data_IF_692534460362
#
_entry.id   IF_692534460362
#
_cell.length_a   1.000
_cell.length_b   1.000
_cell.length_c   1.000
_cell.angle_alpha   90.00
_cell.angle_beta   90.00
_cell.angle_gamma   90.00
#
_symmetry.space_group_name_H-M   'P 1'
#
loop_
_entity.id
_entity.type
_entity.pdbx_description
1 polymer ?
#
# COMPACT_ATOMS: atom_id res chain seq x y z
N UNK A 1 -14.36 -69.71 -4.19
CA UNK A 1 -13.69 -70.68 -5.37
C UNK A 1 -13.38 -69.46 -6.51
N UNK A 2 -12.31 -69.98 -6.67
CA UNK A 2 -11.22 -69.82 -7.72
C UNK A 2 -9.95 -68.67 -7.79
N UNK A 3 -9.17 -68.28 -6.52
CA UNK A 3 -7.12 -67.97 -7.04
C UNK A 3 -6.95 -68.25 -8.25
N UNK A 4 -6.69 -67.46 -9.12
CA UNK A 4 -5.67 -67.59 -10.10
C UNK A 4 -4.32 -66.68 -10.19
N UNK A 5 -3.06 -67.60 -9.84
CA UNK A 5 -1.58 -66.53 -9.26
C UNK A 5 -1.39 -66.00 -10.74
N UNK A 6 -0.55 -65.03 -9.98
CA UNK A 6 1.07 -64.42 -9.94
C UNK A 6 1.65 -64.55 -11.83
N UNK A 7 2.11 -63.46 -12.37
CA UNK A 7 3.03 -63.60 -13.08
C UNK A 7 4.16 -63.16 -12.59
N UNK A 8 5.51 -63.00 -11.45
CA UNK A 8 6.20 -62.02 -11.42
C UNK A 8 7.35 -62.17 -12.73
N UNK A 9 7.68 -60.81 -13.25
CA UNK A 9 8.59 -60.78 -14.06
C UNK A 9 10.09 -59.99 -13.38
N UNK A 10 11.09 -60.42 -13.80
CA UNK A 10 12.25 -59.74 -12.80
C UNK A 10 12.86 -58.73 -14.16
N UNK A 11 13.67 -57.98 -13.92
CA UNK A 11 15.28 -57.54 -14.53
C UNK A 11 14.79 -56.55 -15.42
N UNK A 12 15.43 -55.02 -15.44
CA UNK A 12 15.96 -54.75 -16.03
C UNK A 12 16.80 -53.68 -15.66
N UNK A 13 17.87 -53.64 -15.10
CA UNK A 13 19.41 -52.67 -14.72
C UNK A 13 19.60 -51.83 -15.79
N UNK A 14 19.42 -50.62 -15.56
CA UNK A 14 19.57 -49.87 -16.43
C UNK A 14 20.49 -48.69 -15.47
N UNK A 15 21.69 -49.05 -16.55
CA UNK A 15 23.09 -48.24 -16.18
C UNK A 15 22.46 -46.32 -15.94
N UNK A 16 23.26 -46.33 -14.38
CA UNK A 16 23.05 -44.60 -14.22
C UNK A 16 24.16 -44.28 -15.03
N UNK A 17 23.56 -43.15 -16.12
CA UNK A 17 24.46 -42.43 -16.42
C UNK A 17 24.61 -40.88 -15.62
N UNK A 18 26.06 -40.84 -15.08
CA UNK A 18 26.41 -39.69 -14.57
C UNK A 18 26.65 -38.54 -15.39
N UNK A 19 25.16 -37.80 -15.47
CA UNK A 19 25.04 -36.21 -16.30
C UNK A 19 26.14 -35.45 -15.15
N UNK A 20 27.41 -35.20 -15.41
CA UNK A 20 28.13 -34.05 -15.39
C UNK A 20 27.40 -32.84 -16.16
N UNK A 21 26.35 -32.13 -14.88
CA UNK A 21 26.35 -31.49 -15.30
C UNK A 21 27.31 -29.89 -14.99
N UNK A 22 27.41 -29.30 -15.54
CA UNK A 22 28.78 -27.97 -15.38
C UNK A 22 28.03 -27.28 -14.17
N UNK A 23 28.79 -26.79 -12.88
CA UNK A 23 28.62 -26.32 -12.24
C UNK A 23 29.05 -24.53 -12.76
N UNK A 24 28.01 -24.11 -12.84
CA UNK A 24 27.55 -22.71 -13.34
C UNK A 24 28.58 -22.05 -12.08
N UNK A 25 29.83 -21.75 -11.79
CA UNK A 25 30.58 -20.99 -10.83
C UNK A 25 29.34 -19.63 -11.16
N UNK A 26 28.80 -19.62 -9.48
CA UNK A 26 28.18 -18.21 -9.35
C UNK A 26 29.35 -17.22 -9.08
N UNK A 27 29.05 -16.24 -10.38
CA UNK A 27 30.16 -14.95 -10.54
C UNK A 27 29.28 -14.40 -9.22
N UNK A 28 30.44 -14.23 -8.14
CA UNK A 28 30.16 -13.42 -7.07
C UNK A 28 29.71 -11.87 -7.47
N UNK A 29 28.50 -11.74 -7.01
CA UNK A 29 27.66 -10.77 -7.18
C UNK A 29 28.09 -9.77 -6.30
N UNK A 30 28.87 -8.35 -6.72
CA UNK A 30 28.66 -7.26 -5.97
C UNK A 30 28.50 -7.26 -5.08
N UNK A 31 28.75 -7.22 -3.30
CA UNK A 31 27.91 -6.97 -2.61
C UNK A 31 27.07 -5.37 -2.29
N UNK A 32 26.14 -5.26 -2.95
CA UNK A 32 25.75 -3.85 -2.61
C UNK A 32 26.40 -3.40 -1.31
N UNK A 33 26.99 -2.39 -1.38
CA UNK A 33 27.89 -1.92 -0.13
C UNK A 33 26.53 -0.99 0.50
N UNK A 34 25.87 -1.32 1.53
CA UNK A 34 24.81 -1.16 2.12
C UNK A 34 25.44 0.50 2.76
N UNK A 35 24.76 1.14 1.71
CA UNK A 35 25.20 3.06 2.44
C UNK A 35 24.72 3.00 3.52
N UNK A 36 25.91 3.22 4.79
CA UNK A 36 25.26 3.47 6.22
C UNK A 36 23.86 4.76 6.34
N UNK A 37 22.78 4.14 6.76
CA UNK A 37 21.52 4.74 6.68
C UNK A 37 22.06 5.75 8.14
N UNK A 38 22.22 7.10 7.79
CA UNK A 38 22.28 8.42 8.65
C UNK A 38 20.89 8.76 9.12
N UNK A 39 21.12 9.00 10.60
CA UNK A 39 19.37 9.75 11.40
C UNK A 39 19.03 10.97 10.21
N UNK A 40 19.79 11.47 9.71
CA UNK A 40 20.05 12.76 8.70
C UNK A 40 19.28 12.31 7.95
N UNK A 41 19.83 11.34 7.50
CA UNK A 41 18.71 10.59 6.13
C UNK A 41 17.49 10.00 6.47
N UNK A 42 17.66 9.52 7.28
CA UNK A 42 15.94 8.82 7.99
C UNK A 42 14.92 10.07 8.24
N UNK A 43 15.18 11.20 8.60
CA UNK A 43 14.50 12.38 8.86
C UNK A 43 14.44 13.09 7.63
N UNK A 44 15.22 13.21 6.73
CA UNK A 44 14.77 13.75 5.55
C UNK A 44 13.66 13.33 4.54
N UNK A 45 14.34 11.67 4.63
CA UNK A 45 13.18 10.88 4.24
C UNK A 45 11.86 10.54 4.64
N UNK A 46 11.67 10.63 5.86
CA UNK A 46 10.25 10.92 6.42
C UNK A 46 9.43 12.13 6.27
N UNK A 47 10.46 13.78 6.26
CA UNK A 47 9.98 14.49 6.30
C UNK A 47 9.22 14.77 4.53
N UNK A 48 9.63 14.23 3.37
CA UNK A 48 9.50 14.39 2.60
C UNK A 48 8.17 13.39 1.84
N UNK A 49 8.07 12.35 2.69
CA UNK A 49 7.30 10.85 2.75
C UNK A 49 5.74 11.99 3.17
N UNK A 50 5.74 12.27 4.64
CA UNK A 50 4.56 13.23 5.17
C UNK A 50 4.54 14.21 4.29
N UNK A 51 5.42 15.44 3.77
CA UNK A 51 5.14 15.95 2.88
C UNK A 51 4.57 15.69 1.35
N UNK A 52 4.51 14.39 1.25
CA UNK A 52 3.98 13.81 -0.45
C UNK A 52 2.66 13.68 0.18
N UNK A 53 2.04 12.28 1.25
CA UNK A 53 1.05 12.26 1.92
C UNK A 53 -0.08 13.35 2.09
N UNK A 54 0.65 14.68 2.63
CA UNK A 54 -0.60 16.10 3.28
C UNK A 54 -0.68 16.76 1.63
N UNK A 55 0.44 16.97 0.45
CA UNK A 55 0.14 16.97 -0.95
C UNK A 55 -1.02 16.40 -1.27
N UNK A 56 -0.93 15.11 -1.61
CA UNK A 56 -1.70 14.45 -2.29
C UNK A 56 -3.37 14.38 -1.34
N UNK A 57 -3.62 14.85 -0.10
CA UNK A 57 -4.26 14.72 0.27
C UNK A 57 -5.34 16.03 0.54
N UNK A 58 -4.28 17.16 -0.17
CA UNK A 58 -4.83 18.50 -0.41
C UNK A 58 -5.14 18.57 -1.57
N UNK A 59 -4.50 17.87 -2.78
CA UNK A 59 -4.96 18.32 -3.73
C UNK A 59 -6.76 17.26 -4.32
N UNK A 60 -6.83 16.11 -3.50
CA UNK A 60 -8.01 15.08 -3.30
C UNK A 60 -8.72 16.06 -2.79
N UNK A 61 -8.49 16.72 -1.51
CA UNK A 61 -9.51 17.74 -1.00
C UNK A 61 -9.92 18.84 -1.62
N UNK A 62 -9.39 19.34 -2.79
CA UNK A 62 -10.19 20.32 -3.86
C UNK A 62 -10.83 19.79 -4.90
N UNK A 63 -10.45 18.84 -5.53
CA UNK A 63 -11.16 17.79 -6.19
C UNK A 63 -12.61 17.27 -5.93
N UNK A 64 -12.42 16.75 -4.81
CA UNK A 64 -13.81 17.16 -4.00
C UNK A 64 -14.93 18.15 -3.56
N UNK A 65 -14.41 19.39 -3.13
CA UNK A 65 -14.67 21.05 -2.73
C UNK A 65 -15.35 20.80 -4.38
N UNK A 66 -14.95 20.79 -5.04
CA UNK A 66 -14.95 21.22 -6.95
C UNK A 66 -16.40 20.69 -7.48
N UNK A 67 -16.17 19.27 -7.18
CA UNK A 67 -17.37 18.03 -7.27
C UNK A 67 -18.87 18.75 -6.36
N UNK A 68 -18.52 18.94 -5.27
CA UNK A 68 -19.32 19.48 -4.30
C UNK A 68 -19.89 20.93 -4.71
N UNK A 69 -19.27 22.06 -5.22
CA UNK A 69 -19.50 23.17 -5.89
C UNK A 69 -20.79 23.40 -7.01
N UNK A 70 -20.22 21.97 -7.91
CA UNK A 70 -20.31 21.69 -9.22
C UNK A 70 -22.02 21.16 -8.89
N UNK A 71 -22.10 20.06 -7.81
CA UNK A 71 -23.72 19.65 -7.90
C UNK A 71 -24.56 20.81 -6.81
N UNK A 72 -23.76 21.89 -5.58
CA UNK A 72 -24.74 22.55 -5.18
C UNK A 72 -25.43 23.96 -6.06
N UNK A 73 -24.50 24.03 -7.35
CA UNK A 73 -25.31 25.25 -8.23
C UNK A 73 -25.95 24.32 -9.03
N UNK A 74 -26.15 23.14 -9.21
CA UNK A 74 -26.75 22.68 -10.31
C UNK A 74 -27.28 21.21 -9.78
N UNK A 75 -28.30 21.27 -8.51
CA UNK A 75 -28.55 19.59 -7.95
C UNK A 75 -29.19 18.80 -8.66
N UNK A 76 -28.56 17.43 -8.71
CA UNK A 76 -29.19 16.16 -9.93
C UNK A 76 -28.52 14.75 -8.97
N UNK A 77 -29.12 13.85 -9.78
CA UNK A 77 -28.71 12.32 -8.76
C UNK A 77 -27.00 12.24 -9.33
N UNK A 78 -26.51 12.43 -10.66
CA UNK A 78 -25.52 12.34 -11.10
C UNK A 78 -24.32 13.26 -10.72
N UNK A 79 -24.92 14.39 -10.47
CA UNK A 79 -23.97 15.40 -9.43
C UNK A 79 -24.31 14.85 -7.93
N UNK A 80 -24.79 14.21 -7.13
CA UNK A 80 -24.45 14.43 -5.92
C UNK A 80 -24.03 12.88 -5.76
N UNK A 81 -23.99 11.90 -7.31
CA UNK A 81 -23.49 10.23 -6.94
C UNK A 81 -21.14 10.77 -7.15
N UNK A 82 -21.23 11.74 -8.02
CA UNK A 82 -20.30 12.19 -8.36
C UNK A 82 -19.41 13.12 -6.76
N UNK A 83 -20.19 13.67 -6.13
CA UNK A 83 -19.95 14.50 -5.08
C UNK A 83 -19.31 13.30 -3.96
N UNK A 84 -20.41 12.25 -3.94
CA UNK A 84 -20.06 11.32 -2.94
C UNK A 84 -18.74 10.23 -3.14
N UNK A 85 -18.64 10.30 -4.54
CA UNK A 85 -17.45 9.84 -4.98
C UNK A 85 -16.38 10.57 -4.69
N UNK A 86 -16.15 11.53 -4.85
CA UNK A 86 -15.30 12.75 -4.95
C UNK A 86 -14.97 12.11 -3.63
N UNK A 87 -15.46 12.34 -2.19
CA UNK A 87 -15.34 12.57 -0.77
C UNK A 87 -14.96 10.87 -0.53
N UNK A 88 -15.74 9.71 -1.14
CA UNK A 88 -14.77 8.33 -0.53
C UNK A 88 -12.99 8.35 -1.60
N UNK A 89 -13.23 9.13 -2.70
CA UNK A 89 -11.50 9.59 -3.19
C UNK A 89 -10.82 10.04 -2.22
N UNK A 90 -11.12 11.45 -1.68
CA UNK A 90 -10.21 12.16 -0.49
C UNK A 90 -10.19 11.57 0.27
N UNK A 91 -10.78 10.80 0.88
CA UNK A 91 -10.78 10.12 2.13
C UNK A 91 -9.48 9.03 2.46
N UNK A 92 -9.08 8.37 1.42
CA UNK A 92 -7.94 7.77 1.09
C UNK A 92 -7.00 7.93 1.27
N UNK A 93 -7.12 9.33 0.75
CA UNK A 93 -5.47 10.20 0.82
C UNK A 93 -5.27 10.87 2.11
N UNK A 94 -6.55 10.83 2.94
CA UNK A 94 -6.52 11.70 4.46
C UNK A 94 -6.13 10.56 5.33
N UNK A 95 -6.84 9.44 4.83
CA UNK A 95 -6.75 8.07 5.89
C UNK A 95 -5.25 7.89 6.38
N UNK A 96 -4.19 7.74 4.67
CA UNK A 96 -3.12 8.09 4.75
C UNK A 96 -2.38 9.02 6.14
N UNK A 97 -2.46 9.93 6.13
CA UNK A 97 -2.14 10.89 6.91
C UNK A 97 -2.29 10.98 8.29
N UNK A 98 -2.98 9.68 8.90
CA UNK A 98 -3.34 9.23 9.94
C UNK A 98 -1.70 8.57 10.94
N UNK A 99 -0.95 7.88 10.01
CA UNK A 99 -0.02 7.44 9.92
C UNK A 99 1.36 8.84 11.13
N UNK A 100 1.04 9.87 10.62
CA UNK A 100 1.31 11.27 11.02
C UNK A 100 0.99 11.92 12.35
N UNK A 101 0.31 11.09 12.71
CA UNK A 101 -1.02 11.78 13.96
C UNK A 101 0.19 11.85 15.30
N UNK A 102 0.70 11.53 15.56
CA UNK A 102 1.28 11.03 17.12
C UNK A 102 2.48 11.44 17.33
N UNK A 103 2.65 13.13 16.81
CA UNK A 103 3.99 13.65 16.93
C UNK A 103 3.41 15.15 17.38
N UNK A 104 2.24 14.97 17.85
CA UNK A 104 1.92 16.78 18.23
C UNK A 104 2.26 17.81 17.45
N UNK A 105 1.65 17.43 15.83
CA UNK A 105 2.17 18.61 15.08
C UNK A 105 0.63 19.43 14.82
N UNK A 106 1.11 20.17 13.91
CA UNK A 106 -0.15 21.35 13.70
C UNK A 106 -1.45 21.50 13.43
N UNK A 107 -1.60 20.07 13.14
CA UNK A 107 -2.81 19.45 13.01
C UNK A 107 -3.47 19.16 14.10
N UNK A 108 -2.68 18.27 14.78
CA UNK A 108 -3.26 16.87 15.93
C UNK A 108 -2.96 17.62 17.33
N UNK A 109 -2.23 18.61 17.29
CA UNK A 109 -2.13 19.05 18.58
C UNK A 109 -3.43 19.96 19.16
N UNK A 110 -3.20 19.69 20.28
CA UNK A 110 -4.82 20.55 20.91
C UNK A 110 -5.09 21.85 20.90
N UNK A 111 -4.44 22.50 19.86
CA UNK A 111 -5.08 23.61 18.81
C UNK A 111 -5.36 23.91 18.13
N UNK A 112 -5.25 22.36 17.03
CA UNK A 112 -5.17 22.04 15.43
C UNK A 112 -6.47 21.86 15.35
N UNK A 113 -6.58 21.75 14.00
CA UNK A 113 -7.68 21.51 13.54
C UNK A 113 -8.34 20.18 13.05
N UNK A 114 -8.01 19.33 13.53
CA UNK A 114 -8.00 18.03 13.60
C UNK A 114 -9.85 17.71 13.93
N UNK A 115 -10.28 18.30 15.15
CA UNK A 115 -11.30 18.12 15.32
C UNK A 115 -12.69 18.50 13.93
N UNK A 116 -12.09 19.36 13.38
CA UNK A 116 -13.08 19.84 12.39
C UNK A 116 -13.19 19.09 11.18
N UNK A 117 -12.24 18.32 11.07
CA UNK A 117 -11.43 17.29 9.77
C UNK A 117 -12.42 16.27 10.14
N UNK A 118 -11.83 15.76 10.97
CA UNK A 118 -12.17 14.50 11.56
C UNK A 118 -12.43 14.18 12.83
N UNK A 119 -13.77 14.61 13.58
CA UNK A 119 -14.56 14.68 14.70
C UNK A 119 -14.77 12.92 14.84
N UNK A 120 -14.27 12.49 16.26
CA UNK A 120 -15.00 11.23 16.34
C UNK A 120 -15.25 11.43 17.54
N UNK A 121 -16.41 10.87 18.48
CA UNK A 121 -17.24 10.47 17.39
C UNK A 121 -17.94 11.61 16.96
N UNK A 122 -18.62 11.12 15.63
CA UNK A 122 -19.39 11.88 14.91
C UNK A 122 -20.38 12.59 15.73
N UNK A 123 -20.51 14.04 15.61
CA UNK A 123 -22.07 14.87 15.45
C UNK A 123 -22.86 14.10 14.93
N UNK A 124 -23.71 13.69 15.66
CA UNK A 124 -25.04 12.99 15.43
C UNK A 124 -26.31 13.65 15.56
N UNK A 125 -25.89 15.30 16.07
CA UNK A 125 -27.01 15.82 16.90
C UNK A 125 -27.51 16.34 15.16
#
# INVERSE_FOLDING_TARGET
MNMKPVAAAVLAISSLSLFNLPTLAATPQPAAASAAVSNKGVAQHYAALVHANYSDSLAAAKDMQTAIAVFVKAPSAEGLDKARKAWLDAREFYGQTEAFRFYGGPIHDENGPEGQINAWPLDEA
#
